data_IF_503897311657
#
_entry.id   IF_503897311657
#
_cell.length_a   1.000
_cell.length_b   1.000
_cell.length_c   1.000
_cell.angle_alpha   90.00
_cell.angle_beta   90.00
_cell.angle_gamma   90.00
#
_symmetry.space_group_name_H-M   'P 1'
#
loop_
_entity.id
_entity.type
_entity.pdbx_description
1 polymer ?
#
# COMPACT_ATOMS: atom_id res chain seq x y z
N UNK A 1 1.28 -26.23 -10.08
CA UNK A 1 2.94 -25.44 -10.74
C UNK A 1 4.13 -25.88 -9.44
N UNK A 2 5.08 -26.22 -10.24
CA UNK A 2 5.94 -27.14 -9.14
C UNK A 2 7.49 -26.24 -9.75
N UNK A 3 8.45 -26.12 -8.88
CA UNK A 3 9.77 -26.07 -9.38
C UNK A 3 10.67 -27.26 -9.42
N UNK A 4 11.52 -27.84 -10.46
CA UNK A 4 12.54 -29.33 -10.49
C UNK A 4 13.53 -29.04 -9.95
N UNK A 5 14.13 -28.75 -8.60
CA UNK A 5 15.47 -28.49 -8.44
C UNK A 5 16.45 -29.20 -9.44
N UNK A 6 16.12 -30.08 -10.03
CA UNK A 6 17.24 -30.56 -10.97
C UNK A 6 17.55 -29.78 -11.91
N UNK A 7 16.20 -29.48 -12.76
CA UNK A 7 16.42 -28.75 -13.77
C UNK A 7 17.18 -27.15 -13.87
N UNK A 8 17.69 -26.97 -14.36
CA UNK A 8 18.38 -25.83 -13.78
C UNK A 8 18.71 -25.07 -15.18
N UNK A 9 18.01 -23.65 -15.64
CA UNK A 9 18.52 -23.26 -16.72
C UNK A 9 18.97 -21.42 -15.87
N UNK A 10 20.44 -21.43 -16.35
CA UNK A 10 20.57 -19.85 -16.13
C UNK A 10 20.13 -18.89 -17.23
N UNK A 11 19.84 -17.61 -15.98
CA UNK A 11 18.61 -16.95 -16.80
C UNK A 11 20.07 -15.41 -16.14
N UNK A 12 20.25 -14.18 -17.64
CA UNK A 12 21.12 -13.47 -17.36
C UNK A 12 19.58 -12.26 -16.85
N UNK A 13 19.89 -11.83 -15.37
CA UNK A 13 18.27 -10.50 -15.14
C UNK A 13 19.42 -9.69 -15.95
N UNK A 14 18.04 -8.77 -16.79
CA UNK A 14 18.80 -7.17 -16.73
C UNK A 14 18.25 -6.20 -16.40
N UNK A 15 19.09 -5.56 -15.63
CA UNK A 15 18.95 -4.32 -15.29
C UNK A 15 17.96 -2.82 -15.90
N UNK A 16 17.79 -3.30 -17.58
CA UNK A 16 16.59 -2.71 -17.66
C UNK A 16 16.38 -3.20 -19.18
N UNK A 17 15.23 -3.19 -19.83
CA UNK A 17 14.59 -3.67 -21.04
C UNK A 17 14.91 -2.74 -21.95
N UNK A 18 15.77 -3.67 -22.95
CA UNK A 18 16.28 -2.74 -24.31
C UNK A 18 15.29 -2.31 -25.71
N UNK A 19 13.99 -3.09 -25.52
CA UNK A 19 12.96 -3.01 -26.58
C UNK A 19 12.00 -1.94 -26.31
N UNK A 20 11.66 -1.32 -25.06
CA UNK A 20 10.45 -0.47 -24.75
C UNK A 20 10.96 0.69 -24.03
N UNK A 21 11.29 1.88 -24.08
CA UNK A 21 11.42 2.85 -23.74
C UNK A 21 10.24 3.28 -21.92
N UNK A 22 9.10 2.71 -22.40
CA UNK A 22 8.24 2.96 -21.53
C UNK A 22 7.25 1.59 -20.92
N UNK A 23 8.15 0.92 -20.12
CA UNK A 23 7.63 -0.14 -19.45
C UNK A 23 6.74 -0.53 -18.63
N UNK A 24 6.16 0.80 -17.82
CA UNK A 24 5.48 0.74 -16.98
C UNK A 24 4.02 1.12 -17.30
N UNK A 25 3.33 1.80 -18.27
CA UNK A 25 1.96 1.25 -19.38
C UNK A 25 1.79 0.34 -19.75
N UNK A 26 2.55 -0.80 -20.40
CA UNK A 26 2.38 -1.76 -20.96
C UNK A 26 2.31 -2.81 -19.33
N UNK A 27 3.27 -2.96 -18.46
CA UNK A 27 2.78 -3.43 -17.34
C UNK A 27 1.72 -3.00 -16.36
N UNK A 28 1.24 -1.89 -16.50
CA UNK A 28 0.40 -1.54 -16.15
C UNK A 28 -1.14 -1.74 -16.62
N UNK A 29 -1.39 -1.56 -17.76
CA UNK A 29 -2.27 -2.56 -18.67
C UNK A 29 -2.67 -4.09 -18.32
N UNK A 30 -1.45 -4.86 -18.33
CA UNK A 30 -1.55 -6.10 -18.34
C UNK A 30 -1.96 -6.85 -16.78
N UNK A 31 -1.35 -5.91 -16.24
CA UNK A 31 -1.57 -6.73 -14.84
C UNK A 31 -3.10 -6.57 -13.96
N UNK A 32 -3.18 -4.88 -14.62
CA UNK A 32 -5.13 -4.94 -14.60
C UNK A 32 -6.35 -5.71 -15.04
N UNK A 33 -5.37 -6.48 -16.64
CA UNK A 33 -6.55 -7.79 -17.18
C UNK A 33 -5.94 -9.03 -16.64
N UNK A 34 -4.93 -8.73 -15.93
CA UNK A 34 -4.77 -10.35 -15.19
C UNK A 34 -5.96 -9.86 -14.08
N UNK A 35 -5.90 -8.78 -13.31
CA UNK A 35 -6.76 -8.69 -12.01
C UNK A 35 -7.92 -8.69 -12.19
N UNK A 36 -8.29 -8.23 -13.20
CA UNK A 36 -10.48 -8.15 -13.53
C UNK A 36 -10.77 -9.68 -13.79
N UNK A 37 -9.35 -10.10 -14.44
CA UNK A 37 -10.54 -11.53 -15.16
C UNK A 37 -9.94 -12.94 -13.53
N UNK A 38 -9.09 -12.59 -12.91
CA UNK A 38 -8.81 -13.63 -12.37
C UNK A 38 -8.89 -13.37 -10.82
N UNK A 39 -8.32 -12.35 -10.20
CA UNK A 39 -8.22 -11.86 -8.94
C UNK A 39 -9.50 -11.92 -8.39
N UNK A 40 -10.73 -11.85 -8.47
CA UNK A 40 -12.31 -11.33 -7.86
C UNK A 40 -12.30 -10.40 -7.37
N UNK A 41 -12.57 -10.21 -6.02
CA UNK A 41 -12.18 -8.79 -4.99
C UNK A 41 -10.85 -8.58 -4.65
N UNK A 42 -10.11 -9.53 -4.40
CA UNK A 42 -8.27 -9.36 -4.45
C UNK A 42 -8.18 -8.39 -5.30
N UNK A 43 -8.44 -7.94 -6.85
CA UNK A 43 -7.90 -7.12 -7.59
C UNK A 43 -7.82 -5.91 -6.50
N UNK A 44 -8.91 -5.22 -5.85
CA UNK A 44 -8.22 -4.24 -5.09
C UNK A 44 -6.69 -4.02 -4.68
N UNK A 45 -5.92 -5.40 -4.43
CA UNK A 45 -4.46 -5.22 -3.78
C UNK A 45 -3.87 -4.77 -4.87
N UNK A 46 -3.99 -4.73 -6.50
CA UNK A 46 -3.23 -4.26 -7.91
C UNK A 46 -3.16 -2.91 -7.68
N UNK A 47 -4.65 -2.24 -7.59
CA UNK A 47 -5.11 -1.18 -7.32
C UNK A 47 -4.09 0.35 -6.79
N UNK A 48 -4.38 -1.17 -5.14
CA UNK A 48 -3.56 -0.24 -4.06
C UNK A 48 -1.75 -0.26 -4.14
N UNK A 49 -1.20 -1.18 -4.75
CA UNK A 49 -0.47 -1.66 -4.97
C UNK A 49 0.61 -0.55 -6.24
N UNK A 50 -0.38 0.33 -6.80
CA UNK A 50 0.07 0.80 -7.97
C UNK A 50 -0.47 2.16 -7.96
N UNK A 51 -0.93 2.79 -6.32
CA UNK A 51 -1.34 3.92 -5.94
C UNK A 51 -2.40 4.64 -7.15
N UNK A 52 -3.56 3.74 -7.09
CA UNK A 52 -4.80 4.28 -9.01
C UNK A 52 -5.84 4.19 -7.61
N UNK A 53 -7.40 4.83 -8.32
CA UNK A 53 -8.32 4.83 -7.57
C UNK A 53 -9.21 3.54 -7.97
N UNK A 54 -10.20 3.03 -7.73
CA UNK A 54 -10.58 1.73 -7.87
C UNK A 54 -11.62 1.45 -8.90
N UNK A 55 -11.91 2.99 -9.51
CA UNK A 55 -12.73 3.55 -10.46
C UNK A 55 -12.58 4.97 -11.19
N UNK A 56 -12.41 4.90 -12.50
CA UNK A 56 -11.65 6.12 -13.05
C UNK A 56 -10.28 6.26 -13.32
N UNK A 57 -9.61 5.49 -12.84
CA UNK A 57 -8.23 5.46 -13.10
C UNK A 57 -7.29 5.90 -14.35
N UNK A 58 -8.65 5.94 -15.52
CA UNK A 58 -7.60 6.44 -16.42
C UNK A 58 -6.94 5.22 -17.59
N UNK A 59 -6.76 4.14 -17.36
CA UNK A 59 -6.10 2.89 -17.97
C UNK A 59 -6.82 2.17 -18.46
N UNK A 60 -7.12 2.50 -19.60
CA UNK A 60 -7.63 1.45 -20.93
C UNK A 60 -6.84 0.17 -21.01
N UNK A 61 -7.34 -0.67 -20.37
CA UNK A 61 -6.43 -2.17 -20.98
C UNK A 61 -7.53 -2.84 -21.35
N UNK A 62 -8.34 -2.97 -22.09
CA UNK A 62 -8.98 -3.07 -23.25
C UNK A 62 -10.22 -4.47 -22.92
N UNK A 63 -10.65 -4.87 -23.86
CA UNK A 63 -11.91 -5.61 -23.83
C UNK A 63 -11.19 -7.23 -22.89
N UNK A 64 -11.63 -7.70 -22.43
CA UNK A 64 -11.28 -8.97 -21.32
C UNK A 64 -12.72 -9.81 -21.78
N UNK A 65 -13.66 -9.62 -22.30
CA UNK A 65 -14.89 -10.63 -22.68
C UNK A 65 -14.57 -12.09 -22.66
N UNK A 66 -13.54 -12.34 -23.49
CA UNK A 66 -13.25 -13.49 -24.30
C UNK A 66 -12.47 -14.50 -22.79
N UNK A 67 -11.78 -13.63 -22.33
CA UNK A 67 -10.79 -14.45 -21.16
C UNK A 67 -11.92 -14.71 -19.81
N UNK A 68 -12.62 -13.75 -19.90
CA UNK A 68 -14.01 -13.68 -18.43
C UNK A 68 -14.31 -15.29 -18.90
N UNK A 69 -14.66 -15.14 -20.28
CA UNK A 69 -16.06 -16.27 -20.90
C UNK A 69 -15.21 -17.17 -21.09
N UNK A 70 -13.82 -17.73 -21.02
CA UNK A 70 -12.81 -18.82 -20.78
C UNK A 70 -13.02 -19.25 -19.40
N UNK A 71 -12.99 -18.44 -18.45
CA UNK A 71 -12.63 -18.81 -17.19
C UNK A 71 -14.04 -19.46 -16.89
N UNK A 72 -14.79 -19.15 -16.77
CA UNK A 72 -16.64 -19.30 -16.73
C UNK A 72 -16.12 -21.18 -17.29
N UNK A 73 -16.25 -20.93 -18.92
CA UNK A 73 -16.15 -22.29 -19.15
C UNK A 73 -15.15 -23.69 -19.10
N UNK A 74 -14.15 -23.01 -18.20
CA UNK A 74 -13.10 -23.99 -17.75
C UNK A 74 -14.20 -24.44 -16.02
N UNK A 75 -14.39 -23.70 -15.85
CA UNK A 75 -15.21 -23.62 -14.22
C UNK A 75 -14.04 -23.53 -13.32
N UNK A 76 -13.59 -22.28 -14.05
CA UNK A 76 -12.04 -22.63 -12.36
C UNK A 76 -12.79 -21.94 -11.27
N UNK A 77 -11.69 -22.34 -10.37
CA UNK A 77 -11.85 -21.87 -8.87
C UNK A 77 -12.05 -20.40 -8.74
N UNK A 78 -12.72 -20.16 -7.60
CA UNK A 78 -12.21 -18.72 -7.16
C UNK A 78 -10.76 -18.38 -6.37
N UNK A 79 -10.51 -16.90 -6.71
CA UNK A 79 -9.06 -16.54 -6.08
C UNK A 79 -9.01 -16.55 -4.27
N UNK A 80 -10.33 -16.85 -3.81
CA UNK A 80 -10.34 -17.26 -2.47
C UNK A 80 -9.75 -18.29 -1.88
N UNK A 81 -10.19 -19.37 -3.30
CA UNK A 81 -9.96 -21.09 -3.43
C UNK A 81 -8.41 -20.92 -3.30
N UNK A 82 -8.20 -20.11 -4.48
CA UNK A 82 -6.02 -20.07 -5.01
C UNK A 82 -5.76 -19.61 -3.51
N UNK A 83 -5.85 -18.92 -2.75
CA UNK A 83 -5.24 -18.45 -1.30
C UNK A 83 -5.47 -18.90 -0.41
N UNK A 84 -6.75 -19.83 0.07
CA UNK A 84 -6.52 -21.03 0.81
C UNK A 84 -6.38 -22.30 0.70
N UNK A 85 -6.13 -22.42 -0.49
CA UNK A 85 -5.73 -23.80 -0.74
C UNK A 85 -4.04 -24.04 -1.57
N UNK A 86 -3.38 -22.79 -2.55
CA UNK A 86 -2.58 -22.61 -2.82
C UNK A 86 -1.46 -21.70 -2.32
N UNK A 87 -1.81 -21.00 -1.57
CA UNK A 87 -0.90 -19.86 -1.38
C UNK A 87 -1.66 -19.23 -0.18
N UNK A 88 -1.74 -19.83 0.72
CA UNK A 88 -2.02 -19.64 2.12
C UNK A 88 -1.55 -18.38 3.08
N UNK A 89 0.09 -18.67 2.79
CA UNK A 89 0.75 -17.95 3.32
C UNK A 89 1.04 -15.79 2.52
N UNK A 90 0.08 -16.32 1.95
CA UNK A 90 -0.21 -14.52 1.00
C UNK A 90 -1.22 -13.63 1.77
N UNK A 91 -0.56 -12.50 2.27
CA UNK A 91 -1.27 -11.38 3.22
C UNK A 91 -2.48 -11.20 2.70
N UNK A 92 -3.34 -10.51 3.13
CA UNK A 92 -4.52 -10.06 2.49
C UNK A 92 -4.90 -8.73 3.23
N UNK A 93 -5.55 -7.73 2.18
CA UNK A 93 -5.35 -6.04 2.73
C UNK A 93 -7.11 -6.14 2.76
N UNK A 94 -7.75 -7.03 3.05
CA UNK A 94 -9.31 -6.90 3.03
C UNK A 94 -10.28 -5.15 4.25
N UNK A 95 -8.86 -5.36 5.10
CA UNK A 95 -9.21 -4.22 6.66
C UNK A 95 -9.48 -2.47 5.77
N UNK A 96 -8.65 -2.66 4.31
CA UNK A 96 -8.18 -1.08 3.93
C UNK A 96 -9.34 -0.43 3.48
N UNK A 97 -9.47 1.07 4.55
CA UNK A 97 -10.42 2.23 4.02
C UNK A 97 -9.56 3.38 3.33
N UNK A 98 -8.63 3.48 3.60
CA UNK A 98 -7.72 4.97 2.25
C UNK A 98 -6.17 4.19 1.95
N UNK A 99 -6.03 4.67 0.89
CA UNK A 99 -4.83 4.11 0.54
C UNK A 99 -4.02 5.26 -0.33
N UNK A 100 -2.72 5.08 -0.55
CA UNK A 100 -2.10 6.03 -1.33
C UNK A 100 -1.38 7.37 -0.86
N UNK A 101 -1.13 8.24 -1.53
CA UNK A 101 0.01 9.17 -0.49
C UNK A 101 -0.90 10.13 0.12
N UNK A 102 -0.08 10.04 1.31
CA UNK A 102 -0.80 11.14 3.12
C UNK A 102 -0.61 12.40 2.61
N UNK A 103 -1.69 13.19 2.46
CA UNK A 103 -1.10 14.29 2.88
C UNK A 103 -1.26 15.50 4.08
N UNK A 104 -0.54 16.20 4.09
CA UNK A 104 -0.92 17.43 4.82
C UNK A 104 -1.30 18.83 4.59
N UNK A 105 -1.97 19.58 5.00
CA UNK A 105 -2.98 21.17 4.30
C UNK A 105 -1.88 21.89 3.92
N UNK A 106 -0.74 21.99 5.30
CA UNK A 106 0.24 23.00 5.68
C UNK A 106 1.20 22.12 4.64
N UNK A 107 1.48 21.48 3.95
CA UNK A 107 2.71 21.29 3.28
C UNK A 107 2.20 20.30 2.02
N UNK A 108 1.45 20.50 0.72
CA UNK A 108 0.28 20.13 -0.11
C UNK A 108 1.30 19.27 -0.97
N UNK A 109 2.56 20.07 -1.08
CA UNK A 109 3.46 19.24 -2.05
C UNK A 109 4.58 18.26 -1.33
N UNK A 110 4.62 18.37 0.22
CA UNK A 110 5.65 16.84 0.65
C UNK A 110 4.30 16.20 0.98
N UNK A 111 4.68 14.64 0.84
CA UNK A 111 3.88 12.99 1.08
C UNK A 111 4.72 12.86 2.23
N UNK A 112 3.63 11.98 3.28
CA UNK A 112 4.50 11.27 4.06
C UNK A 112 5.53 10.25 3.55
N UNK A 113 6.77 9.84 3.76
CA UNK A 113 7.49 9.00 3.24
C UNK A 113 8.27 8.22 3.66
N UNK A 114 8.32 6.65 3.43
CA UNK A 114 9.27 5.96 4.48
C UNK A 114 10.79 6.23 4.60
N UNK A 115 11.23 7.40 3.93
CA UNK A 115 12.83 7.62 4.02
C UNK A 115 13.59 6.69 3.86
N UNK A 116 14.77 7.24 4.19
CA UNK A 116 15.73 5.77 4.34
C UNK A 116 15.55 5.01 5.57
N UNK A 117 15.40 3.68 4.78
CA UNK A 117 14.91 2.58 5.87
C UNK A 117 15.67 2.32 6.96
N UNK A 118 16.99 2.27 7.05
CA UNK A 118 17.85 2.54 8.68
C UNK A 118 17.22 3.24 9.33
N UNK A 119 16.83 4.85 9.27
CA UNK A 119 16.41 5.69 10.16
C UNK A 119 15.35 5.32 11.02
N UNK A 120 14.42 3.92 10.71
CA UNK A 120 12.63 3.86 11.42
C UNK A 120 12.32 4.82 11.43
N UNK A 121 11.99 6.28 11.04
CA UNK A 121 11.11 7.13 11.12
C UNK A 121 10.48 7.38 9.85
N UNK A 122 9.12 7.77 9.94
CA UNK A 122 8.31 8.35 8.96
C UNK A 122 8.97 9.58 8.86
N UNK A 123 8.99 10.27 7.19
CA UNK A 123 9.63 11.35 7.21
C UNK A 123 8.42 12.51 5.76
N UNK A 124 8.85 13.44 5.67
CA UNK A 124 7.97 13.81 4.53
C UNK A 124 9.28 14.51 3.41
N UNK A 125 8.83 14.41 2.15
CA UNK A 125 8.94 13.99 0.90
C UNK A 125 8.60 14.48 -0.09
N UNK A 126 8.98 15.42 -1.39
CA UNK A 126 8.05 15.58 -2.75
C UNK A 126 7.31 14.56 -2.73
N UNK A 127 6.14 14.73 -3.58
CA UNK A 127 5.46 13.64 -3.77
C UNK A 127 5.54 13.25 -5.12
N UNK A 128 5.93 12.01 -5.40
CA UNK A 128 6.16 11.03 -6.07
C UNK A 128 5.22 10.01 -6.62
N UNK A 129 4.37 9.22 -5.25
CA UNK A 129 3.57 8.17 -5.52
C UNK A 129 4.19 6.95 -6.04
N UNK A 130 5.06 6.58 -5.50
CA UNK A 130 5.99 5.92 -5.58
C UNK A 130 6.25 4.38 -4.29
N UNK A 131 6.16 3.90 -4.40
CA UNK A 131 6.36 2.44 -2.75
C UNK A 131 5.97 3.18 -1.66
N UNK A 132 7.59 3.96 -1.69
CA UNK A 132 7.66 4.98 -0.18
C UNK A 132 6.89 5.38 0.49
N UNK A 133 6.00 5.58 -0.31
CA UNK A 133 4.61 6.78 -0.58
C UNK A 133 3.60 6.52 -0.29
N UNK A 134 3.19 4.85 -0.41
CA UNK A 134 2.01 4.33 -0.56
C UNK A 134 1.69 4.25 0.99
N UNK A 135 0.69 5.29 1.77
CA UNK A 135 0.10 4.77 2.69
C UNK A 135 -1.22 3.80 2.89
N UNK A 136 -1.50 3.59 3.89
CA UNK A 136 -2.63 2.48 4.14
C UNK A 136 -3.55 2.81 5.41
N UNK A 137 -4.73 2.96 5.59
CA UNK A 137 -5.21 3.22 6.59
C UNK A 137 -6.30 2.27 6.88
N UNK A 138 -6.64 1.70 8.28
CA UNK A 138 -7.34 0.35 8.23
C UNK A 138 -8.37 0.64 8.70
N UNK A 139 -9.26 -0.43 8.88
CA UNK A 139 -10.63 -0.07 9.63
C UNK A 139 -10.64 -0.41 10.98
N UNK A 140 -9.54 -0.86 11.80
CA UNK A 140 -8.90 -0.98 13.00
C UNK A 140 -8.16 0.42 13.20
N UNK A 141 -7.85 1.30 12.85
CA UNK A 141 -7.15 2.53 12.85
C UNK A 141 -6.05 2.35 12.78
N UNK A 142 -5.20 1.50 12.14
CA UNK A 142 -3.51 1.17 11.94
C UNK A 142 -3.40 2.33 10.52
N UNK A 143 -2.35 2.94 10.84
CA UNK A 143 -1.75 3.27 9.90
C UNK A 143 -0.46 2.76 9.22
N UNK A 144 -0.32 2.43 8.28
CA UNK A 144 1.09 1.69 7.14
C UNK A 144 1.56 2.38 6.19
N UNK A 145 2.79 2.68 6.43
CA UNK A 145 3.48 3.07 4.93
C UNK A 145 4.75 2.33 4.63
N UNK A 146 4.62 2.54 2.86
CA UNK A 146 5.28 1.30 2.10
C UNK A 146 4.76 0.90 1.68
N UNK A 147 5.13 -0.05 0.18
CA UNK A 147 5.05 -0.88 -0.62
C UNK A 147 4.06 -2.26 0.10
N UNK A 148 3.07 -2.90 -0.95
CA UNK A 148 2.38 -4.03 -0.34
C UNK A 148 3.52 -5.23 -0.12
N UNK A 149 3.49 -5.84 0.87
CA UNK A 149 4.36 -7.30 1.18
C UNK A 149 3.61 -8.28 0.86
N UNK A 150 4.18 -9.27 0.12
CA UNK A 150 3.09 -10.67 0.47
C UNK A 150 3.18 -11.28 1.10
N UNK A 151 4.78 -11.89 1.80
CA UNK A 151 4.85 -12.19 2.94
C UNK A 151 5.97 -11.91 3.92
N UNK A 152 6.47 -10.80 3.47
CA UNK A 152 7.30 -10.19 4.20
C UNK A 152 7.31 -8.74 5.14
N UNK A 153 8.10 -8.12 5.37
CA UNK A 153 7.92 -6.92 6.15
C UNK A 153 8.53 -5.65 5.11
N UNK A 154 8.04 -5.55 4.32
CA UNK A 154 8.26 -4.63 3.58
C UNK A 154 7.13 -3.31 3.50
N UNK A 155 6.07 -3.17 4.21
CA UNK A 155 5.16 -2.42 4.53
C UNK A 155 5.57 -2.21 6.72
N UNK A 156 5.24 -1.10 7.04
CA UNK A 156 5.69 -0.81 8.34
C UNK A 156 4.14 -0.32 8.74
N UNK A 157 4.54 0.07 10.10
CA UNK A 157 3.54 0.60 11.18
C UNK A 157 3.95 1.35 11.19
N UNK A 158 3.33 3.14 11.19
CA UNK A 158 3.92 4.29 11.90
C UNK A 158 3.06 4.07 13.36
N UNK A 159 3.89 4.45 14.25
CA UNK A 159 3.98 4.28 15.64
C UNK A 159 4.45 5.28 16.46
N UNK A 160 3.59 5.90 17.63
CA UNK A 160 4.04 6.80 18.59
C UNK A 160 4.36 5.97 19.94
N UNK A 161 6.07 5.94 19.54
CA UNK A 161 6.40 5.08 20.98
C UNK A 161 6.38 5.92 22.20
N UNK A 162 5.91 7.30 22.54
CA UNK A 162 5.79 8.05 23.63
C UNK A 162 7.10 8.54 24.23
N UNK A 163 8.38 8.46 23.12
CA UNK A 163 9.69 9.08 23.72
C UNK A 163 10.16 9.67 22.48
N UNK A 164 9.65 9.70 21.39
CA UNK A 164 10.50 10.10 20.01
C UNK A 164 8.82 11.34 19.93
N UNK A 165 9.90 12.47 19.33
CA UNK A 165 8.90 13.78 18.61
C UNK A 165 9.01 13.46 17.65
N UNK A 166 9.38 12.12 17.13
CA UNK A 166 9.33 11.33 15.17
C UNK A 166 8.37 10.29 15.29
N UNK A 167 7.31 10.44 14.76
CA UNK A 167 6.06 9.12 14.07
C UNK A 167 7.82 7.70 13.97
N UNK A 168 7.47 6.98 14.66
CA UNK A 168 8.04 5.43 14.29
C UNK A 168 7.93 4.62 13.23
N UNK A 169 8.71 4.06 12.19
CA UNK A 169 8.49 2.75 11.54
C UNK A 169 8.64 1.86 12.58
N UNK A 170 7.75 0.95 12.39
CA UNK A 170 7.98 -0.12 13.45
C UNK A 170 8.00 -1.78 12.69
N UNK A 171 8.11 -3.04 12.64
CA UNK A 171 7.49 -4.35 12.27
C UNK A 171 6.24 -4.11 13.26
N UNK A 172 4.52 -4.32 12.95
CA UNK A 172 3.71 -4.22 13.55
C UNK A 172 3.25 -5.25 14.28
N UNK A 173 3.99 -6.34 13.98
CA UNK A 173 3.86 -7.87 14.84
C UNK A 173 4.33 -8.06 15.99
N UNK A 174 5.91 -6.60 16.16
CA UNK A 174 6.40 -6.35 17.47
C UNK A 174 6.30 -5.37 18.27
N UNK A 175 4.77 -4.82 17.96
CA UNK A 175 4.66 -3.46 18.92
C UNK A 175 3.09 -3.91 19.47
N UNK A 176 3.73 -4.42 21.08
CA UNK A 176 3.00 -5.18 21.83
C UNK A 176 1.40 -4.52 21.97
N UNK A 177 1.77 -3.45 22.53
CA UNK A 177 0.81 -1.93 22.56
C UNK A 177 0.03 -1.76 21.51
N UNK A 178 -1.20 -2.52 21.38
CA UNK A 178 -2.13 -1.71 20.11
C UNK A 178 -2.03 -0.11 20.24
N UNK A 179 -2.49 0.09 21.08
CA UNK A 179 -2.88 1.91 21.27
C UNK A 179 -1.92 2.77 20.91
N UNK A 180 -0.63 2.14 20.99
CA UNK A 180 0.56 2.89 20.24
C UNK A 180 0.86 2.69 18.49
N UNK A 181 0.11 1.90 17.93
CA UNK A 181 0.11 1.59 16.45
C UNK A 181 -1.62 1.85 16.16
N UNK A 182 -2.31 2.16 16.85
CA UNK A 182 -3.75 2.99 16.38
C UNK A 182 -4.11 4.25 16.37
N UNK A 183 -4.56 4.98 15.38
CA UNK A 183 -4.72 6.25 15.12
C UNK A 183 -6.06 6.66 15.11
N UNK A 184 -6.61 7.68 15.27
CA UNK A 184 -7.69 8.40 15.19
C UNK A 184 -7.75 9.18 13.66
N UNK A 185 -8.80 8.93 12.89
CA UNK A 185 -8.48 9.75 11.40
C UNK A 185 -9.89 9.70 10.63
N UNK A 186 -9.86 10.87 10.41
CA UNK A 186 -11.13 11.12 8.97
C UNK A 186 -10.75 11.73 8.16
N UNK A 187 -11.04 10.92 6.92
CA UNK A 187 -10.72 12.18 5.56
C UNK A 187 -11.06 13.98 5.80
N UNK A 188 -9.21 14.14 5.62
CA UNK A 188 -9.46 15.94 5.99
C UNK A 188 -9.75 16.74 7.12
N UNK A 189 -9.42 15.73 8.05
CA UNK A 189 -8.93 15.95 9.52
C UNK A 189 -7.97 15.42 10.31
N UNK A 190 -7.41 15.95 11.48
CA UNK A 190 -6.02 15.39 12.23
C UNK A 190 -6.14 13.95 12.18
N UNK A 191 -4.92 13.22 12.64
CA UNK A 191 -4.32 11.95 12.48
C UNK A 191 -3.78 11.99 14.39
N UNK A 192 -4.54 11.47 14.95
CA UNK A 192 -4.43 11.31 16.61
C UNK A 192 -3.95 10.07 16.84
N UNK A 193 -2.94 10.06 17.61
CA UNK A 193 -2.72 8.42 18.45
C UNK A 193 -3.38 8.21 19.73
N UNK A 194 -3.75 7.03 19.56
CA UNK A 194 -4.79 6.46 20.55
C UNK A 194 -4.22 6.36 22.46
N UNK A 195 -2.95 6.00 22.12
CA UNK A 195 -2.07 6.42 23.57
C UNK A 195 -1.75 7.40 23.76
N UNK A 196 -1.14 8.41 23.27
CA UNK A 196 -0.95 8.95 24.07
C UNK A 196 -1.24 10.60 23.63
N UNK A 197 -2.62 10.70 22.60
CA UNK A 197 -3.06 11.56 22.70
C UNK A 197 -2.78 13.25 21.40
N UNK A 198 -1.19 12.63 21.10
CA UNK A 198 -0.23 13.26 20.17
C UNK A 198 -1.32 12.99 18.42
N UNK A 199 -0.75 14.35 18.08
CA UNK A 199 -1.26 14.70 16.60
C UNK A 199 0.40 14.16 15.94
N UNK A 200 -0.17 13.82 14.46
CA UNK A 200 0.60 13.77 13.25
C UNK A 200 0.51 15.11 12.67
N UNK A 201 1.79 15.86 12.79
CA UNK A 201 2.09 17.21 12.87
C UNK A 201 2.90 17.50 11.70
N UNK A 202 3.14 18.69 10.72
CA UNK A 202 4.27 19.50 10.08
C UNK A 202 4.50 20.79 10.62
N UNK A 203 5.49 20.39 11.12
CA UNK A 203 6.73 21.94 11.46
C UNK A 203 8.08 21.97 10.91
N UNK A 204 8.09 23.24 10.15
CA UNK A 204 9.23 23.66 9.71
C UNK A 204 9.31 22.72 8.54
N UNK A 205 8.23 22.56 7.66
CA UNK A 205 8.58 20.82 6.64
C UNK A 205 9.23 19.81 7.12
N UNK A 206 8.79 19.33 8.21
CA UNK A 206 9.59 17.95 9.01
C UNK A 206 8.08 17.20 9.83
N UNK A 207 8.11 15.83 9.61
CA UNK A 207 6.73 15.53 9.85
C UNK A 207 7.11 15.59 11.85
N UNK A 208 6.43 15.44 12.68
CA UNK A 208 6.77 15.76 14.01
C UNK A 208 5.33 15.18 14.58
N UNK A 209 5.04 14.63 15.90
CA UNK A 209 4.55 14.05 16.68
C UNK A 209 4.58 15.47 17.71
N UNK A 210 3.29 15.70 17.95
CA UNK A 210 3.12 16.92 19.19
C UNK A 210 1.85 16.92 19.05
N UNK A 211 1.46 18.81 20.19
CA UNK A 211 -0.09 18.78 20.37
C UNK A 211 -1.10 18.97 19.31
N UNK A 212 -2.10 18.70 19.02
CA UNK A 212 -2.93 18.58 17.83
C UNK A 212 -3.42 20.08 17.36
N UNK A 213 -2.74 20.55 16.50
CA UNK A 213 -3.24 21.80 16.29
C UNK A 213 -3.88 22.45 15.09
N UNK A 214 -5.15 21.47 14.75
CA UNK A 214 -6.06 21.49 13.51
C UNK A 214 -5.45 21.11 12.34
N UNK A 215 -4.24 20.54 12.15
CA UNK A 215 -3.62 19.89 11.10
C UNK A 215 -4.64 19.06 10.11
N UNK A 216 -4.77 19.02 8.56
CA UNK A 216 -6.04 18.09 7.92
C UNK A 216 -4.81 17.60 6.95
N UNK A 217 -5.25 16.55 7.64
CA UNK A 217 -4.85 15.22 6.55
C UNK A 217 -5.83 14.20 5.37
N UNK A 218 -5.13 14.30 4.42
CA UNK A 218 -5.69 13.64 3.33
C UNK A 218 -4.97 12.31 2.41
N UNK A 219 -5.53 11.32 2.54
CA UNK A 219 -4.63 9.83 2.39
C UNK A 219 -5.92 9.92 0.68
N UNK A 220 -5.00 10.01 -0.47
CA UNK A 220 -5.27 9.94 -1.86
C UNK A 220 -6.44 9.60 -2.83
N UNK A 221 -6.95 8.24 -2.15
CA UNK A 221 -7.69 7.10 -2.78
C UNK A 221 -8.22 6.49 -1.36
N UNK A 222 -10.20 6.21 -1.83
CA UNK A 222 -11.05 5.69 -0.64
C UNK A 222 -11.01 4.46 -1.33
N UNK A 223 -11.15 3.38 -0.60
CA UNK A 223 -11.77 2.24 -0.13
C UNK A 223 -13.41 1.65 -0.38
N UNK A 224 -13.81 1.64 -2.03
CA UNK A 224 -15.43 0.85 -1.82
C UNK A 224 -15.73 -0.08 -0.41
N UNK A 225 -17.02 0.46 -0.11
CA UNK A 225 -16.91 -0.81 1.01
C UNK A 225 -18.04 -1.48 -0.28
#
# INVERSE_FOLDING_TARGET
>A
MEVLPCSRVAHIARMKKPYLSNIALHTRRNALRVAEVWLDEYKSNVYLAWNIPMENHGIDYGDISQRVALRKRLQCKSFEWYLDNVYPEMRRYNNTVFYGEIRNSNASHLCMDQGIKENHTATLHPCHGTGPQIGRFTREGQLFLGPLGSTGDETRCVVDDQTSSLPQLLNCDKVTNVRQKTWHFSQNDTIINRASGRCLEVASSRLVLGPCSGQRWLIKNTMKQ
#
